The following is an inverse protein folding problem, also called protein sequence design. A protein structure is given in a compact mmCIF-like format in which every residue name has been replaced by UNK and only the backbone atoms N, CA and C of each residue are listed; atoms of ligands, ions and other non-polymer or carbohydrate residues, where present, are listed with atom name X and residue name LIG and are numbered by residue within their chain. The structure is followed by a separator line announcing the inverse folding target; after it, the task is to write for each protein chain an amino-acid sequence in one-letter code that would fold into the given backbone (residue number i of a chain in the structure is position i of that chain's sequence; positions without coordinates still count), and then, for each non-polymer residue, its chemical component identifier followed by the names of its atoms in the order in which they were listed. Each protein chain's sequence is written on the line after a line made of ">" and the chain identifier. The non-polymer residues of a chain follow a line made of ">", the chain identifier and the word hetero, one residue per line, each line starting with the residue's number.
data_IF_497381876831
#
_entry.id   IF_497381876831
#
_cell.length_a   1.000
_cell.length_b   1.000
_cell.length_c   1.000
_cell.angle_alpha   90.00
_cell.angle_beta   90.00
_cell.angle_gamma   90.00
#
_symmetry.space_group_name_H-M   'P 1'
#
loop_
_entity.id
_entity.type
_entity.pdbx_description
1 polymer ?
#
# COMPACT_ATOMS: atom_id res chain seq x y z
N UNK A 1 14.48 7.36 -26.18
CA UNK A 1 13.97 6.27 -26.43
C UNK A 1 12.76 6.18 -25.28
N UNK A 2 11.84 5.59 -25.81
CA UNK A 2 10.17 5.79 -24.46
C UNK A 2 10.85 4.86 -24.06
N UNK A 3 10.44 4.73 -22.81
CA UNK A 3 10.10 3.37 -21.77
C UNK A 3 8.95 3.63 -21.53
N UNK A 4 8.33 2.12 -21.10
CA UNK A 4 6.97 2.32 -20.35
C UNK A 4 7.36 0.64 -19.34
N UNK A 5 6.35 0.86 -18.06
CA UNK A 5 6.20 -0.40 -17.64
C UNK A 5 5.01 -0.78 -17.81
N UNK A 6 5.59 -2.22 -17.41
CA UNK A 6 4.48 -3.36 -17.12
C UNK A 6 4.21 -3.95 -15.81
N UNK A 7 3.26 -4.40 -15.52
CA UNK A 7 3.22 -4.84 -14.30
C UNK A 7 2.82 -6.60 -14.91
N UNK A 8 3.34 -7.32 -14.07
CA UNK A 8 3.23 -8.66 -14.58
C UNK A 8 2.62 -9.66 -13.77
N UNK A 9 2.02 -10.56 -13.21
CA UNK A 9 1.90 -11.38 -12.40
C UNK A 9 2.98 -12.47 -11.60
N UNK A 10 4.05 -12.63 -10.98
CA UNK A 10 4.62 -12.89 -10.84
C UNK A 10 5.34 -14.64 -11.01
N UNK A 11 3.76 -15.65 -11.55
CA UNK A 11 4.05 -16.66 -11.92
C UNK A 11 3.57 -16.92 -13.42
N UNK A 12 3.23 -15.65 -14.34
CA UNK A 12 3.00 -15.53 -15.64
C UNK A 12 4.39 -14.66 -15.95
N UNK A 13 5.05 -14.83 -15.03
CA UNK A 13 6.12 -13.75 -15.96
C UNK A 13 7.18 -14.71 -16.85
N UNK A 14 7.47 -16.22 -16.66
CA UNK A 14 7.85 -16.52 -17.25
C UNK A 14 7.88 -16.81 -18.95
N UNK A 15 6.23 -17.25 -19.20
CA UNK A 15 5.46 -17.48 -19.84
C UNK A 15 5.47 -15.90 -20.63
N UNK A 16 5.51 -14.70 -20.14
CA UNK A 16 5.21 -13.84 -20.52
C UNK A 16 7.16 -12.79 -21.61
N UNK A 17 7.62 -13.23 -20.30
CA UNK A 17 9.32 -12.67 -21.15
C UNK A 17 9.24 -14.19 -22.65
N UNK A 18 9.08 -15.05 -22.11
CA UNK A 18 9.03 -16.22 -24.14
C UNK A 18 8.35 -15.49 -24.52
N UNK A 19 7.07 -14.82 -24.27
CA UNK A 19 6.33 -14.91 -25.87
C UNK A 19 6.79 -13.37 -26.07
N UNK A 20 7.31 -12.28 -24.79
CA UNK A 20 7.44 -11.16 -25.37
C UNK A 20 8.83 -11.04 -26.27
N UNK A 21 10.00 -11.91 -26.20
CA UNK A 21 10.91 -12.46 -26.88
C UNK A 21 11.16 -12.91 -28.29
N UNK A 22 9.75 -13.75 -28.87
CA UNK A 22 9.49 -14.19 -29.61
C UNK A 22 8.40 -13.20 -30.32
N UNK A 23 8.44 -11.95 -30.28
CA UNK A 23 7.87 -10.95 -30.76
C UNK A 23 8.76 -9.77 -31.01
N UNK A 24 9.64 -10.12 -30.13
CA UNK A 24 11.15 -8.66 -29.98
C UNK A 24 12.06 -9.44 -30.47
N UNK A 25 12.59 -10.37 -31.17
CA UNK A 25 14.08 -11.41 -31.63
C UNK A 25 15.12 -10.06 -31.83
N UNK A 26 16.25 -10.86 -30.68
CA UNK A 26 16.88 -9.69 -30.56
C UNK A 26 16.78 -7.97 -30.08
N UNK A 27 15.69 -7.91 -29.56
CA UNK A 27 15.57 -6.78 -28.49
C UNK A 27 14.96 -5.98 -29.87
N UNK A 28 13.88 -6.69 -30.72
CA UNK A 28 14.01 -5.35 -31.40
C UNK A 28 12.34 -5.80 -32.14
N UNK A 29 12.04 -4.87 -32.14
CA UNK A 29 11.74 -3.01 -32.00
C UNK A 29 12.19 -2.77 -30.42
N UNK A 30 11.28 -3.77 -29.32
CA UNK A 30 11.13 -3.79 -27.90
C UNK A 30 12.23 -4.23 -27.13
N UNK A 31 12.73 -4.05 -26.00
CA UNK A 31 13.77 -5.16 -25.31
C UNK A 31 13.32 -4.47 -23.65
N UNK A 32 13.22 -5.88 -22.95
CA UNK A 32 12.97 -5.69 -21.81
C UNK A 32 15.03 -5.07 -20.98
N UNK A 33 14.43 -3.82 -20.50
CA UNK A 33 16.12 -3.63 -19.40
C UNK A 33 15.66 -3.05 -18.31
N UNK A 34 14.50 -3.89 -17.73
CA UNK A 34 15.07 -4.01 -16.12
C UNK A 34 13.68 -4.66 -15.72
N UNK A 35 13.93 -5.59 -14.62
CA UNK A 35 12.91 -6.48 -14.02
C UNK A 35 13.06 -5.77 -12.19
N UNK A 36 12.03 -5.33 -12.09
CA UNK A 36 12.14 -4.86 -10.18
C UNK A 36 10.77 -6.08 -9.31
N UNK A 37 11.42 -6.67 -8.46
CA UNK A 37 9.77 -7.66 -8.15
C UNK A 37 9.84 -7.19 -6.61
N UNK A 38 8.78 -7.28 -6.37
CA UNK A 38 8.62 -6.91 -4.74
C UNK A 38 8.05 -8.24 -3.98
N UNK A 39 8.56 -9.19 -3.66
CA UNK A 39 8.60 -10.58 -2.76
C UNK A 39 9.40 -10.47 -1.65
N UNK A 40 9.47 -9.07 -0.84
CA UNK A 40 10.14 -9.30 0.67
C UNK A 40 9.01 -9.86 1.42
N UNK A 41 9.62 -10.83 2.17
CA UNK A 41 8.69 -11.25 3.40
C UNK A 41 9.34 -11.49 4.76
N UNK A 42 8.73 -11.12 5.70
CA UNK A 42 7.43 -10.67 5.71
C UNK A 42 7.40 -9.44 5.34
N UNK A 43 6.22 -9.11 4.96
CA UNK A 43 5.74 -7.62 4.48
C UNK A 43 4.94 -6.54 5.51
N UNK A 44 5.05 -5.60 5.87
CA UNK A 44 4.83 -4.68 6.41
C UNK A 44 3.62 -4.20 5.63
N UNK A 45 2.22 -3.67 5.91
CA UNK A 45 0.72 -3.30 5.03
C UNK A 45 0.40 -2.24 6.18
N UNK A 46 0.39 -0.81 5.71
CA UNK A 46 -0.52 0.38 5.80
C UNK A 46 -1.66 0.82 5.27
N UNK A 47 -2.74 0.27 4.88
CA UNK A 47 -3.82 0.73 3.87
C UNK A 47 -4.76 2.02 4.81
N UNK A 48 -4.55 3.12 4.91
CA UNK A 48 -5.59 3.93 5.62
C UNK A 48 -6.35 5.11 4.12
N UNK A 49 -7.74 5.13 5.20
CA UNK A 49 -8.21 6.04 4.17
C UNK A 49 -9.10 6.96 5.22
N UNK A 50 -9.59 7.80 5.53
CA UNK A 50 -10.62 8.64 6.07
C UNK A 50 -11.87 7.36 6.64
N UNK A 51 -12.25 6.77 6.13
CA UNK A 51 -13.44 5.84 5.90
C UNK A 51 -13.24 4.53 6.61
N UNK A 52 -11.77 4.11 6.96
CA UNK A 52 -11.29 2.69 7.34
C UNK A 52 -9.67 2.87 7.13
N UNK A 53 -9.45 1.60 7.32
CA UNK A 53 -8.16 1.15 7.83
C UNK A 53 -7.68 -0.30 7.77
N UNK A 54 -6.62 -0.74 7.00
CA UNK A 54 -6.35 -2.07 7.01
C UNK A 54 -4.56 -1.99 7.53
N UNK A 55 -4.25 -3.13 8.59
CA UNK A 55 -2.95 -3.46 9.39
C UNK A 55 -2.64 -4.28 8.50
N UNK A 56 -1.65 -4.92 8.59
CA UNK A 56 -1.22 -6.09 8.22
C UNK A 56 0.60 -6.62 8.45
N UNK A 57 0.85 -7.53 8.59
CA UNK A 57 1.77 -8.29 8.52
C UNK A 57 1.93 -9.39 7.21
N UNK A 58 2.36 -9.26 6.53
CA UNK A 58 2.05 -10.54 5.74
C UNK A 58 3.56 -11.77 5.05
N UNK A 59 3.05 -12.74 4.94
CA UNK A 59 4.42 -13.52 4.94
C UNK A 59 4.04 -14.44 3.46
N UNK A 60 4.87 -15.03 3.17
CA UNK A 60 5.28 -15.70 1.20
C UNK A 60 3.09 -16.17 1.11
N UNK A 61 3.07 -16.71 1.79
CA UNK A 61 1.99 -17.61 1.84
C UNK A 61 0.46 -17.46 2.64
N UNK A 62 0.55 -16.03 3.25
CA UNK A 62 -0.84 -15.25 3.60
C UNK A 62 -0.06 -14.38 5.01
N UNK A 63 -1.50 -14.34 5.43
CA UNK A 63 -1.08 -13.47 6.60
C UNK A 63 -0.78 -13.85 7.53
N UNK A 64 0.07 -13.50 8.69
CA UNK A 64 0.77 -13.43 9.80
C UNK A 64 0.02 -12.60 11.11
N UNK A 65 -0.52 -11.70 10.33
CA UNK A 65 -1.49 -10.77 11.61
C UNK A 65 -2.07 -10.07 10.93
N UNK A 66 -3.42 -9.31 11.57
CA UNK A 66 -4.18 -8.53 10.30
C UNK A 66 -5.27 -7.57 11.26
N UNK A 67 -5.55 -6.29 10.70
CA UNK A 67 -6.49 -5.57 11.56
C UNK A 67 -6.97 -4.92 10.52
N UNK A 68 -8.87 -5.33 10.19
CA UNK A 68 -9.57 -4.04 9.20
C UNK A 68 -10.27 -3.55 9.85
N UNK A 69 -10.19 -2.28 9.79
CA UNK A 69 -11.53 -1.25 10.77
C UNK A 69 -12.14 -0.06 9.63
N UNK A 70 -13.10 -0.17 10.17
CA UNK A 70 -14.19 0.57 9.69
C UNK A 70 -14.73 2.14 10.74
N UNK A 71 -13.65 3.28 10.21
CA UNK A 71 -14.97 4.53 11.37
C UNK A 71 -15.50 5.44 9.91
N UNK A 72 -16.54 6.15 10.33
CA UNK A 72 -17.23 7.11 10.27
C UNK A 72 -16.62 8.10 10.73
N UNK A 73 -16.31 9.13 9.40
CA UNK A 73 -15.87 10.54 9.28
C UNK A 73 -17.03 11.51 8.70
N UNK A 74 -17.29 12.57 9.65
CA UNK A 74 -18.42 12.51 9.27
C UNK A 74 -18.31 13.96 8.07
N UNK A 75 -19.02 13.74 6.99
CA UNK A 75 -18.93 14.22 5.61
C UNK A 75 -19.34 16.11 6.19
N UNK A 76 -18.33 16.46 4.50
CA UNK A 76 -18.89 17.56 4.94
C UNK A 76 -20.67 18.35 4.69
N UNK A 77 -20.98 18.76 5.72
CA UNK A 77 -22.28 19.74 5.30
C UNK A 77 -22.29 21.06 4.91
N UNK A 78 -22.86 21.67 4.29
CA UNK A 78 -23.39 22.83 3.89
C UNK A 78 -24.02 23.52 4.95
N UNK A 79 -23.30 24.05 5.82
CA UNK A 79 -24.37 25.07 7.08
C UNK A 79 -22.95 26.03 6.99
N UNK A 80 -24.03 27.12 7.39
CA UNK A 80 -23.13 28.48 7.14
C UNK A 80 -22.55 28.75 8.23
N UNK A 81 -21.00 29.30 8.34
CA UNK A 81 -19.82 29.94 8.95
C UNK A 81 -19.23 29.57 10.25
N UNK A 82 -20.24 29.28 10.90
CA UNK A 82 -19.96 28.63 12.80
C UNK A 82 -20.18 27.62 12.95
N UNK A 83 -21.35 27.04 11.79
CA UNK A 83 -21.47 25.62 11.83
C UNK A 83 -19.80 24.50 11.10
N UNK A 84 -19.25 25.54 10.42
CA UNK A 84 -18.44 24.71 9.53
C UNK A 84 -17.31 24.66 10.14
N UNK A 85 -16.81 25.50 10.94
CA UNK A 85 -15.68 25.65 11.87
C UNK A 85 -15.90 24.42 12.82
N UNK A 86 -17.11 23.92 13.30
CA UNK A 86 -17.26 22.92 14.38
C UNK A 86 -17.26 21.76 13.60
N UNK A 87 -17.71 21.92 12.48
CA UNK A 87 -17.28 20.86 11.25
C UNK A 87 -16.07 20.06 11.34
N UNK A 88 -15.63 21.12 10.53
CA UNK A 88 -13.73 21.39 10.55
C UNK A 88 -13.18 20.77 12.07
N UNK A 89 -13.05 21.09 12.72
CA UNK A 89 -12.74 20.84 14.26
C UNK A 89 -13.02 19.33 14.69
N UNK A 90 -14.26 19.02 14.37
CA UNK A 90 -14.65 17.37 14.71
C UNK A 90 -14.10 16.31 13.69
N UNK A 91 -13.67 16.60 12.44
CA UNK A 91 -13.17 16.00 11.09
C UNK A 91 -11.35 15.99 11.74
N UNK A 92 -11.12 17.23 12.07
CA UNK A 92 -10.18 16.98 12.14
C UNK A 92 -8.96 16.16 14.01
N UNK A 93 -10.54 15.95 14.63
CA UNK A 93 -10.86 15.45 15.64
C UNK A 93 -10.39 13.64 15.34
N UNK A 94 -11.31 13.66 14.52
CA UNK A 94 -11.61 12.20 14.25
C UNK A 94 -10.53 11.64 13.47
N UNK A 95 -10.19 12.56 12.43
CA UNK A 95 -9.07 12.19 11.72
C UNK A 95 -7.85 12.05 12.74
N UNK A 96 -6.81 12.63 13.64
CA UNK A 96 -6.61 12.48 14.75
C UNK A 96 -6.50 11.07 15.76
N UNK A 97 -7.66 11.01 15.95
CA UNK A 97 -8.46 9.56 16.57
C UNK A 97 -8.22 8.20 15.82
N UNK A 98 -8.19 8.57 14.46
CA UNK A 98 -8.14 7.68 13.58
C UNK A 98 -6.46 6.99 13.31
N UNK A 99 -5.74 7.99 13.29
CA UNK A 99 -4.53 7.89 13.10
C UNK A 99 -3.86 7.06 14.28
N UNK A 100 -4.17 7.90 15.77
CA UNK A 100 -3.60 6.99 16.59
C UNK A 100 -4.09 5.89 16.91
N UNK A 101 -5.17 5.45 16.55
CA UNK A 101 -5.76 3.93 16.87
C UNK A 101 -5.40 3.01 15.64
N UNK A 102 -4.96 3.76 14.23
CA UNK A 102 -4.18 2.52 13.50
C UNK A 102 -3.06 2.54 14.03
N UNK A 103 -2.10 3.62 14.46
CA UNK A 103 -0.64 3.80 15.15
C UNK A 103 -0.69 2.33 16.07
N UNK A 104 -1.25 1.93 17.18
CA UNK A 104 -1.44 1.26 18.12
C UNK A 104 -1.68 -0.22 17.54
N UNK A 105 -2.94 -0.57 16.12
CA UNK A 105 -3.04 -1.54 16.21
C UNK A 105 -1.97 -1.98 14.95
N UNK A 106 -1.25 -1.50 14.29
CA UNK A 106 0.33 -1.71 13.70
C UNK A 106 1.30 -2.11 14.71
N UNK A 107 1.26 -1.56 15.92
CA UNK A 107 2.39 -1.43 16.65
C UNK A 107 2.17 -2.82 17.04
N UNK A 108 0.49 -3.37 17.79
CA UNK A 108 0.08 -4.73 18.41
C UNK A 108 0.35 -5.95 17.04
N UNK A 109 0.35 -5.70 15.89
CA UNK A 109 0.28 -6.71 14.96
C UNK A 109 1.98 -6.94 14.53
N UNK A 110 2.81 -6.06 14.78
CA UNK A 110 4.02 -6.09 14.51
C UNK A 110 4.57 -6.83 15.69
N UNK A 111 4.06 -7.08 17.33
CA UNK A 111 4.83 -7.24 18.18
C UNK A 111 4.89 -8.55 18.22
N UNK A 112 5.87 -9.17 18.85
CA UNK A 112 6.19 -10.91 18.93
C UNK A 112 6.31 -11.52 17.18
N UNK A 113 6.07 -10.64 16.22
CA UNK A 113 6.13 -11.57 15.11
C UNK A 113 7.58 -10.68 14.16
N UNK A 114 7.96 -12.06 13.18
CA UNK A 114 9.26 -11.60 12.59
C UNK A 114 8.99 -10.17 12.14
N UNK A 115 10.40 -9.64 12.10
CA UNK A 115 10.76 -8.24 11.43
C UNK A 115 10.29 -8.24 10.05
N UNK A 116 9.61 -6.99 9.88
CA UNK A 116 9.25 -6.95 8.35
C UNK A 116 10.30 -6.12 7.67
N UNK A 117 10.31 -6.78 6.23
CA UNK A 117 11.64 -6.86 5.34
C UNK A 117 10.97 -5.60 4.41
N UNK A 118 9.62 -4.86 4.53
CA UNK A 118 9.54 -4.16 3.39
C UNK A 118 8.20 -3.31 3.95
N UNK A 119 7.77 -2.43 3.38
CA UNK A 119 6.61 -1.76 3.49
C UNK A 119 5.30 -1.55 2.09
N UNK A 120 4.34 -1.61 2.37
CA UNK A 120 3.12 -1.26 1.14
C UNK A 120 2.19 -0.20 2.16
N UNK A 121 2.61 0.57 1.05
CA UNK A 121 1.51 1.84 2.35
C UNK A 121 0.67 2.51 0.77
N UNK A 122 -0.86 2.62 1.46
CA UNK A 122 -1.79 2.65 0.18
C UNK A 122 -2.74 3.43 1.26
N UNK A 123 -3.86 3.88 0.54
CA UNK A 123 -4.79 5.23 0.56
C UNK A 123 -4.50 6.35 0.59
N UNK A 124 -4.52 7.55 2.04
CA UNK A 124 -4.65 8.51 1.63
C UNK A 124 -2.95 9.00 2.90
N UNK A 125 -1.94 9.92 1.57
CA UNK A 125 -0.59 9.81 1.88
C UNK A 125 -0.32 10.42 2.93
N UNK A 126 -1.42 11.65 3.39
CA UNK A 126 -0.69 12.51 4.44
C UNK A 126 -1.31 12.15 5.66
N UNK A 127 -2.37 11.16 5.82
CA UNK A 127 -2.60 10.38 6.74
C UNK A 127 -1.84 9.22 7.32
N UNK A 128 -1.17 8.22 6.07
CA UNK A 128 -0.42 7.54 6.21
C UNK A 128 1.26 7.99 7.04
N UNK A 129 1.54 8.85 6.48
CA UNK A 129 2.68 9.88 6.97
C UNK A 129 2.74 9.77 8.30
N UNK A 130 1.57 10.43 8.68
CA UNK A 130 1.77 10.77 10.40
C UNK A 130 1.68 9.72 11.03
N UNK A 131 1.11 8.60 10.56
CA UNK A 131 0.97 7.00 10.62
C UNK A 131 2.54 6.48 11.43
N UNK A 132 2.86 6.46 10.07
CA UNK A 132 4.32 6.44 10.12
C UNK A 132 5.25 7.59 10.93
N UNK A 133 4.56 8.39 11.73
CA UNK A 133 5.49 9.45 12.00
C UNK A 133 5.63 8.96 13.36
N UNK A 134 5.21 7.77 14.43
CA UNK A 134 5.05 7.63 15.52
C UNK A 134 6.64 6.74 15.87
N UNK A 135 7.31 7.55 17.00
CA UNK A 135 8.63 6.74 17.41
C UNK A 135 8.72 4.65 17.44
N UNK A 136 7.56 4.68 17.67
CA UNK A 136 7.28 2.75 17.48
C UNK A 136 7.93 2.37 16.20
N UNK A 137 6.98 3.11 15.35
CA UNK A 137 6.90 3.12 13.90
C UNK A 137 7.59 3.51 12.70
N UNK A 138 8.54 4.42 12.84
CA UNK A 138 9.54 4.84 12.11
C UNK A 138 10.26 4.34 11.23
N UNK A 139 11.12 3.27 11.58
CA UNK A 139 11.82 2.32 11.42
C UNK A 139 11.38 1.50 9.78
N UNK A 140 10.26 1.50 9.95
CA UNK A 140 9.35 1.51 8.68
C UNK A 140 9.62 1.98 7.59
N UNK A 141 10.04 3.35 7.57
CA UNK A 141 10.46 4.43 6.79
C UNK A 141 11.53 3.99 6.07
N UNK A 142 12.62 3.39 6.55
CA UNK A 142 13.93 3.07 6.09
C UNK A 142 13.78 1.98 4.84
N UNK A 143 12.46 0.94 5.15
CA UNK A 143 12.80 -0.32 4.74
C UNK A 143 12.30 0.01 2.78
N UNK A 144 12.24 -0.63 1.86
CA UNK A 144 12.18 -0.88 0.64
C UNK A 144 10.41 -0.81 0.82
N UNK A 145 10.13 -0.02 -0.22
CA UNK A 145 8.43 -0.10 -0.26
C UNK A 145 7.82 0.40 -1.71
N UNK A 146 6.78 -0.21 -1.62
CA UNK A 146 5.77 0.24 -2.72
C UNK A 146 4.50 0.72 -1.90
N UNK A 147 3.86 1.74 -3.08
CA UNK A 147 2.89 2.67 -2.96
C UNK A 147 1.65 2.28 -3.33
N UNK A 148 0.46 1.89 -3.11
CA UNK A 148 -0.73 2.09 -3.67
C UNK A 148 -1.73 2.78 -3.28
N UNK A 149 -1.87 4.23 -3.34
CA UNK A 149 -2.55 5.71 -3.06
C UNK A 149 -3.65 5.67 -3.95
N UNK A 150 -4.07 4.49 -4.96
CA UNK A 150 -5.23 4.55 -5.72
C UNK A 150 -6.37 3.60 -4.98
N UNK A 151 -6.42 3.36 -4.12
CA UNK A 151 -7.30 2.18 -3.32
C UNK A 151 -8.42 2.89 -2.95
N UNK A 152 -9.46 2.08 -3.03
CA UNK A 152 -10.63 2.50 -2.61
C UNK A 152 -10.80 2.22 -0.62
N UNK A 153 -11.66 2.22 -0.41
CA UNK A 153 -11.91 2.29 1.39
C UNK A 153 -11.13 0.69 1.90
N UNK A 154 -10.39 0.63 2.86
CA UNK A 154 -9.42 -0.43 2.72
C UNK A 154 -10.63 -1.21 3.96
N UNK A 155 -10.90 -2.42 3.33
CA UNK A 155 -11.74 -3.60 3.76
C UNK A 155 -11.30 -4.66 3.55
N UNK A 156 -11.70 -5.85 3.97
CA UNK A 156 -10.35 -7.02 3.65
C UNK A 156 -10.10 -7.40 2.28
N UNK A 157 -11.40 -7.36 1.41
CA UNK A 157 -10.96 -7.65 -0.03
C UNK A 157 -9.90 -6.85 -0.37
N UNK A 158 -9.74 -5.09 -0.44
CA UNK A 158 -8.92 -4.46 -0.41
C UNK A 158 -7.23 -4.49 -0.23
N UNK A 159 -7.37 -5.07 1.18
CA UNK A 159 -6.30 -5.56 1.70
C UNK A 159 -5.69 -6.60 1.10
N UNK A 160 -6.51 -7.68 0.54
CA UNK A 160 -5.81 -8.78 -0.60
C UNK A 160 -5.45 -8.56 -1.63
N UNK A 161 -6.54 -7.65 -2.17
CA UNK A 161 -6.20 -7.65 -3.78
C UNK A 161 -4.89 -6.46 -3.66
N UNK A 162 -4.40 -5.33 -2.89
CA UNK A 162 -3.60 -4.45 -3.05
C UNK A 162 -2.67 -5.70 -2.71
N UNK A 163 -2.66 -6.69 -1.88
CA UNK A 163 -1.18 -7.29 -1.35
C UNK A 163 -0.61 -8.07 -2.77
N UNK A 164 -1.72 -8.55 -3.16
CA UNK A 164 -1.79 -9.15 -4.77
C UNK A 164 -1.10 -8.57 -5.76
N UNK A 165 -1.44 -6.88 -5.94
CA UNK A 165 -0.65 -6.38 -6.75
C UNK A 165 0.40 -5.67 -6.66
N UNK A 166 0.55 -5.71 -5.33
CA UNK A 166 2.03 -5.35 -4.70
C UNK A 166 3.21 -6.14 -5.17
N UNK A 167 2.62 -7.35 -5.23
CA UNK A 167 3.76 -8.51 -5.87
C UNK A 167 4.12 -8.85 -7.29
N UNK A 168 3.29 -7.75 -7.74
CA UNK A 168 3.61 -7.93 -9.53
C UNK A 168 5.29 -7.40 -9.69
N UNK A 169 5.84 -8.07 -10.78
CA UNK A 169 6.95 -7.54 -11.47
C UNK A 169 7.00 -7.13 -12.40
N UNK A 170 7.23 -5.81 -12.06
CA UNK A 170 7.75 -4.30 -12.84
C UNK A 170 8.38 -4.46 -13.94
N UNK A 171 8.52 -4.43 -15.08
CA UNK A 171 9.00 -4.67 -16.55
C UNK A 171 9.10 -3.29 -17.14
N UNK A 172 10.30 -2.89 -17.24
CA UNK A 172 10.47 -1.94 -17.95
C UNK A 172 11.33 -2.24 -19.21
N UNK A 173 10.19 -1.85 -20.20
CA UNK A 173 10.66 -1.77 -22.03
C UNK A 173 11.05 -1.11 -22.16
N UNK A 174 11.65 -0.81 -23.30
CA UNK A 174 12.06 0.27 -23.77
C UNK A 174 12.05 -0.12 -25.36
N UNK A 175 11.97 1.23 -26.47
CA UNK A 175 11.70 1.24 -27.61
C UNK A 175 12.79 1.93 -28.78
#
# INVERSE_FOLDING_TARGET
>A
MAQRIVEVAPERLDGWLERFEANNPGGEPQRVVNLERFDHSPLAVLLLRRGGYAVALAAEDGLLAHKVGSRHVQSRTAAGGWSQQRFARRRGNQADALVGAVQDHLVRILDGQPAPMALLVGGDKALAAEVLADPRLVHLNTLPSRAAYDIGDPKRSVLDETLRRSRRVRVTIEE
#
